data_IF_461783457442
#
_entry.id   IF_461783457442
#
_cell.length_a   1.000
_cell.length_b   1.000
_cell.length_c   1.000
_cell.angle_alpha   90.00
_cell.angle_beta   90.00
_cell.angle_gamma   90.00
#
_symmetry.space_group_name_H-M   'P 1'
#
loop_
_entity.id
_entity.type
_entity.pdbx_description
1 polymer ?
#
# COMPACT_ATOMS: atom_id res chain seq x y z
N UNK A 1 -15.77 9.00 6.86
CA UNK A 1 -14.92 8.24 7.87
C UNK A 1 -13.86 7.33 7.11
N UNK A 2 -12.50 8.49 7.07
CA UNK A 2 -11.63 7.75 6.66
C UNK A 2 -10.84 6.38 7.58
N UNK A 3 -11.14 5.47 7.39
CA UNK A 3 -11.02 4.26 7.88
C UNK A 3 -9.67 4.25 8.12
N UNK A 4 -8.69 4.12 6.86
CA UNK A 4 -7.24 3.77 6.61
C UNK A 4 -6.41 5.29 7.40
N UNK A 5 -6.89 6.11 7.84
CA UNK A 5 -6.51 7.51 8.27
C UNK A 5 -4.80 7.55 8.78
N UNK A 6 -4.97 6.59 10.30
CA UNK A 6 -3.84 6.44 10.83
C UNK A 6 -2.55 5.82 9.88
N UNK A 7 -2.37 4.96 8.72
CA UNK A 7 -1.59 4.38 7.93
C UNK A 7 -1.16 5.40 7.19
N UNK A 8 -1.67 6.32 6.79
CA UNK A 8 -0.91 7.56 6.31
C UNK A 8 -0.02 7.52 6.23
N UNK A 9 1.11 7.56 5.15
CA UNK A 9 2.43 7.95 5.79
C UNK A 9 3.63 6.93 5.98
N UNK A 10 2.66 6.00 6.24
CA UNK A 10 3.54 4.51 6.60
C UNK A 10 3.93 3.28 5.34
N UNK A 11 4.78 2.56 5.77
CA UNK A 11 4.97 1.24 4.43
C UNK A 11 3.95 0.59 5.20
N UNK A 12 2.86 -0.08 4.41
CA UNK A 12 1.84 -1.32 4.68
C UNK A 12 1.94 -2.02 3.88
N UNK A 13 1.32 -3.36 3.60
CA UNK A 13 0.89 -4.77 2.88
C UNK A 13 -0.75 -4.11 2.92
N UNK A 14 -1.14 -3.92 1.86
CA UNK A 14 -2.45 -3.91 1.99
C UNK A 14 -2.96 -5.50 0.69
N UNK A 15 -3.68 -6.09 1.56
CA UNK A 15 -4.55 -7.38 0.96
C UNK A 15 -5.62 -7.21 0.64
N UNK A 16 -5.90 -7.40 -0.88
CA UNK A 16 -7.24 -7.06 -1.32
C UNK A 16 -7.84 -8.37 -2.60
N UNK A 17 -8.95 -8.03 -2.52
CA UNK A 17 -9.29 -9.04 -3.57
C UNK A 17 -10.27 -8.15 -4.91
N UNK A 18 -9.87 -8.75 -5.99
CA UNK A 18 -10.96 -8.15 -6.88
C UNK A 18 -11.58 -9.68 -8.16
N UNK A 19 -12.67 -9.01 -7.85
CA UNK A 19 -13.46 -10.55 -8.23
C UNK A 19 -12.89 -11.47 -7.56
N UNK A 20 -12.15 -13.00 -8.36
CA UNK A 20 -12.19 -13.95 -7.65
C UNK A 20 -10.36 -14.17 -7.63
N UNK A 21 -9.77 -12.67 -7.14
CA UNK A 21 -8.63 -12.98 -7.44
C UNK A 21 -7.74 -12.28 -5.78
N UNK A 22 -6.90 -13.14 -5.54
CA UNK A 22 -6.66 -11.88 -4.14
C UNK A 22 -5.07 -11.28 -4.55
N UNK A 23 -4.93 -10.56 -4.35
CA UNK A 23 -3.53 -9.66 -4.32
C UNK A 23 -3.16 -8.90 -3.21
N UNK A 24 -1.76 -8.54 -3.25
CA UNK A 24 -1.23 -7.70 -2.17
C UNK A 24 -0.28 -6.50 -2.63
N UNK A 25 -0.45 -5.33 -2.07
CA UNK A 25 0.57 -3.94 -2.72
C UNK A 25 1.31 -4.01 -0.95
N UNK A 26 2.08 -3.27 -1.90
CA UNK A 26 3.19 -2.92 -0.29
C UNK A 26 3.56 -1.71 -1.05
N UNK A 27 3.77 -0.59 0.24
CA UNK A 27 4.32 0.41 0.04
C UNK A 27 3.64 1.57 0.88
N UNK A 28 3.88 3.22 0.14
CA UNK A 28 3.29 3.42 1.30
C UNK A 28 1.86 4.11 1.39
N UNK A 29 0.88 4.15 2.09
CA UNK A 29 -0.29 4.63 1.63
C UNK A 29 -0.30 6.01 1.52
N UNK A 30 -0.60 6.31 0.80
CA UNK A 30 -0.18 7.71 0.67
C UNK A 30 -1.54 8.65 1.00
N UNK A 31 -2.78 8.55 0.51
CA UNK A 31 -4.37 8.77 0.76
C UNK A 31 -5.27 7.70 1.10
N UNK A 32 -6.23 8.38 2.10
CA UNK A 32 -7.48 7.68 2.27
C UNK A 32 -8.42 8.61 1.89
N UNK A 33 -9.20 8.46 1.04
CA UNK A 33 -9.91 9.64 0.47
C UNK A 33 -11.25 9.18 1.19
N UNK A 34 -11.48 8.02 1.67
CA UNK A 34 -12.95 7.76 2.23
C UNK A 34 -13.69 6.97 1.84
N UNK A 35 -13.07 6.30 0.46
CA UNK A 35 -13.90 5.46 -0.11
C UNK A 35 -12.97 4.54 -0.59
N UNK A 36 -11.34 4.94 -0.80
CA UNK A 36 -10.03 4.09 -1.08
C UNK A 36 -9.14 4.73 -0.82
N UNK A 37 -7.56 3.49 -0.31
CA UNK A 37 -6.93 3.96 -0.53
C UNK A 37 -5.46 3.99 -1.37
N UNK A 38 -4.54 4.63 -1.36
CA UNK A 38 -3.55 4.67 -2.62
C UNK A 38 -2.49 4.36 -1.98
N UNK A 39 -1.88 3.28 -2.67
CA UNK A 39 -0.53 2.81 -2.18
C UNK A 39 0.59 3.16 -3.30
N UNK A 40 1.82 3.68 -2.78
CA UNK A 40 2.77 3.88 -4.13
C UNK A 40 3.83 3.84 -3.60
N UNK A 41 4.50 2.69 -4.78
CA UNK A 41 5.89 1.96 -4.25
C UNK A 41 6.77 2.52 -5.42
N UNK A 42 7.94 3.12 -4.73
CA UNK A 42 9.22 3.41 -5.66
C UNK A 42 10.09 2.61 -6.19
N UNK A 43 10.48 2.42 -7.03
CA UNK A 43 11.57 1.30 -7.65
C UNK A 43 12.81 1.76 -8.84
N UNK A 44 13.68 1.26 -8.61
CA UNK A 44 14.49 1.40 -10.06
C UNK A 44 14.51 0.49 -11.34
N UNK A 45 14.36 0.87 -12.14
CA UNK A 45 14.30 -0.28 -13.16
C UNK A 45 15.35 0.42 -14.29
N UNK A 46 15.67 -0.21 -15.04
CA UNK A 46 17.05 0.04 -16.36
C UNK A 46 17.29 1.81 -15.65
N UNK A 47 17.91 1.50 -14.40
CA UNK A 47 18.77 2.57 -14.36
C UNK A 47 18.00 4.09 -13.98
N UNK A 48 16.36 4.03 -13.72
CA UNK A 48 15.46 4.87 -13.99
C UNK A 48 14.58 4.54 -12.87
N UNK A 49 14.19 5.38 -11.77
CA UNK A 49 13.40 5.65 -11.16
C UNK A 49 11.78 5.74 -11.83
N UNK A 50 10.95 4.40 -11.02
CA UNK A 50 9.53 4.42 -10.96
C UNK A 50 8.87 4.47 -10.06
N UNK A 51 7.16 4.92 -10.31
CA UNK A 51 6.32 5.12 -9.48
C UNK A 51 4.95 3.97 -9.80
N UNK A 52 4.67 3.06 -8.56
CA UNK A 52 3.58 2.48 -8.91
C UNK A 52 2.49 3.02 -8.03
N UNK A 53 1.47 3.65 -8.60
CA UNK A 53 0.53 3.44 -7.68
C UNK A 53 -0.81 3.07 -8.01
N UNK A 54 -1.35 2.32 -6.85
CA UNK A 54 -2.67 1.57 -6.69
C UNK A 54 -3.79 2.16 -5.97
N UNK A 55 -4.83 2.21 -6.65
CA UNK A 55 -5.87 2.71 -6.07
C UNK A 55 -7.00 1.27 -5.68
N UNK A 56 -7.38 1.20 -4.31
CA UNK A 56 -7.86 0.19 -3.49
C UNK A 56 -9.25 0.61 -3.15
N UNK A 57 -10.52 0.44 -3.65
CA UNK A 57 -11.63 0.64 -3.35
C UNK A 57 -11.86 0.10 -1.25
N UNK A 58 -12.79 0.41 -0.92
CA UNK A 58 -12.31 0.12 0.72
C UNK A 58 -12.91 -1.02 0.71
N UNK A 59 -14.50 -1.49 -0.32
CA UNK A 59 -15.03 -2.81 -0.42
C UNK A 59 -14.13 -4.03 -0.92
N UNK A 60 -12.96 -3.76 -1.41
CA UNK A 60 -11.73 -5.04 -2.00
C UNK A 60 -10.87 -5.28 -0.49
N UNK A 61 -11.04 -4.46 0.26
CA UNK A 61 -9.71 -4.91 1.14
C UNK A 61 -10.06 -5.56 1.98
N UNK A 62 -8.81 -6.26 2.29
CA UNK A 62 -9.44 -8.10 3.18
C UNK A 62 -8.66 -6.80 4.66
N UNK A 63 -7.24 -6.49 4.62
CA UNK A 63 -6.56 -6.01 5.47
C UNK A 63 -5.49 -5.30 4.92
N UNK A 64 -5.18 -4.28 6.16
CA UNK A 64 -4.15 -3.49 6.17
C UNK A 64 -3.13 -3.51 7.20
N UNK A 65 -1.73 -3.95 6.78
CA UNK A 65 -0.87 -4.33 8.35
C UNK A 65 0.19 -3.13 7.93
N UNK A 66 0.83 -2.56 8.58
CA UNK A 66 1.92 -1.83 8.76
C UNK A 66 3.32 -2.44 9.11
N UNK A 67 4.24 -2.31 7.83
CA UNK A 67 5.20 -2.88 7.97
C UNK A 67 6.02 -2.89 8.74
N UNK A 68 7.28 -3.35 9.51
CA UNK A 68 8.30 -2.87 10.29
C UNK A 68 9.33 -2.21 9.53
N UNK A 69 9.67 -1.09 10.03
CA UNK A 69 10.45 -0.42 9.14
C UNK A 69 12.15 -0.72 9.79
N UNK A 70 12.20 -0.95 9.85
CA UNK A 70 13.61 -1.76 10.32
C UNK A 70 14.15 -2.40 8.94
N UNK A 71 14.55 -2.52 9.05
CA UNK A 71 14.89 -2.93 8.87
C UNK A 71 15.92 -3.07 8.33
N UNK A 72 16.83 -3.01 8.86
CA UNK A 72 18.08 -3.37 8.09
C UNK A 72 18.74 -4.29 9.18
N UNK A 73 19.02 -4.68 8.43
CA UNK A 73 19.52 -5.17 9.30
C UNK A 73 20.56 -5.18 9.48
N UNK A 74 21.07 -5.12 10.40
CA UNK A 74 22.03 -4.96 10.42
C UNK A 74 22.92 -5.54 9.81
N UNK A 75 23.07 -5.90 10.32
CA UNK A 75 24.62 -6.01 10.10
C UNK A 75 24.72 -6.16 10.55
#
# INVERSE_FOLDING_TARGET
VKRYESFVGKRVEARYRAEYIYYSATGTLTLDNGSSIYIEDHFVQDGRNKTVRVEIPYECILGVAELADNQHPVA
#
